data_IF_148874434301
#
_entry.id   IF_148874434301
#
_cell.length_a   1.000
_cell.length_b   1.000
_cell.length_c   1.000
_cell.angle_alpha   90.00
_cell.angle_beta   90.00
_cell.angle_gamma   90.00
#
_symmetry.space_group_name_H-M   'P 1'
#
loop_
_entity.id
_entity.type
_entity.pdbx_description
1 polymer ?
#
# COMPACT_ATOMS: atom_id res chain seq x y z
N UNK A 1 -2.86 -2.08 -1.82
CA UNK A 1 -3.08 -3.84 -2.47
C UNK A 1 -3.01 -4.68 -1.65
N UNK A 2 -3.40 -6.17 -1.26
CA UNK A 2 -2.82 -7.19 -0.76
C UNK A 2 -3.28 -8.18 -1.40
N UNK A 3 -2.48 -9.13 -1.35
CA UNK A 3 -2.88 -10.95 -1.60
C UNK A 3 -3.00 -11.57 -0.24
N UNK A 4 -2.79 -10.91 0.75
CA UNK A 4 -2.29 -11.84 2.29
C UNK A 4 -3.72 -11.99 2.91
N UNK A 5 -4.62 -12.12 2.57
CA UNK A 5 -6.27 -12.43 3.34
C UNK A 5 -6.27 -12.49 4.25
N UNK A 6 -5.47 -13.33 5.40
CA UNK A 6 -5.05 -13.44 6.30
C UNK A 6 -4.72 -12.23 7.48
N UNK A 7 -3.67 -11.17 7.05
CA UNK A 7 -3.58 -10.17 7.21
C UNK A 7 -4.40 -8.96 7.27
N UNK A 8 -5.69 -8.87 6.87
CA UNK A 8 -6.68 -8.19 7.34
C UNK A 8 -7.26 -8.19 8.51
N UNK A 9 -7.33 -6.89 9.16
CA UNK A 9 -8.36 -7.03 10.63
C UNK A 9 -9.57 -6.67 10.10
N UNK A 10 -9.97 -6.27 8.77
CA UNK A 10 -11.26 -6.12 8.37
C UNK A 10 -11.68 -6.70 7.22
N UNK A 11 -12.72 -7.29 6.77
CA UNK A 11 -12.67 -8.17 5.58
C UNK A 11 -14.07 -8.23 4.61
N UNK A 12 -14.68 -7.79 3.63
CA UNK A 12 -16.09 -7.92 3.07
C UNK A 12 -15.61 -8.22 1.70
N UNK A 13 -16.28 -9.45 1.53
CA UNK A 13 -16.31 -9.30 -0.37
C UNK A 13 -17.18 -8.42 -1.05
N UNK A 14 -16.57 -8.57 -2.23
CA UNK A 14 -17.07 -7.25 -2.67
C UNK A 14 -18.25 -8.20 -3.59
N UNK A 15 -19.29 -6.94 -3.79
CA UNK A 15 -19.91 -7.79 -4.88
C UNK A 15 -20.20 -8.16 -6.06
N UNK A 16 -19.15 -7.49 -6.52
CA UNK A 16 -19.03 -7.61 -8.10
C UNK A 16 -17.07 -7.70 -7.84
N UNK A 17 -16.29 -8.75 -8.54
CA UNK A 17 -14.81 -8.26 -8.69
C UNK A 17 -14.46 -7.34 -9.35
N UNK A 18 -13.49 -6.43 -8.64
CA UNK A 18 -13.17 -4.94 -9.32
C UNK A 18 -12.02 -5.45 -10.23
N UNK A 19 -11.22 -4.81 -11.83
CA UNK A 19 -10.52 -4.88 -12.37
C UNK A 19 -9.15 -4.47 -11.80
N UNK A 20 -8.04 -4.86 -11.47
CA UNK A 20 -6.75 -3.86 -11.48
C UNK A 20 -6.09 -4.36 -12.46
N UNK A 21 -5.60 -3.22 -12.96
CA UNK A 21 -4.68 -3.21 -14.47
C UNK A 21 -3.22 -3.16 -14.23
N UNK A 22 -2.41 -4.22 -15.09
CA UNK A 22 -1.21 -4.03 -14.66
C UNK A 22 -0.26 -3.52 -15.92
N UNK A 23 0.83 -3.33 -15.56
CA UNK A 23 2.05 -2.66 -16.54
C UNK A 23 1.73 -3.11 -18.37
N UNK A 24 1.62 -4.57 -18.59
CA UNK A 24 1.45 -5.77 -19.28
C UNK A 24 -0.05 -5.24 -20.48
N UNK A 25 -0.31 -4.03 -20.13
CA UNK A 25 -2.47 -4.88 -20.25
C UNK A 25 -3.35 -5.69 -20.11
N UNK A 26 -3.13 -6.20 -19.24
CA UNK A 26 -3.33 -7.27 -18.75
C UNK A 26 -4.67 -7.02 -17.53
N UNK A 27 -5.22 -7.57 -16.74
CA UNK A 27 -5.43 -7.18 -15.38
C UNK A 27 -5.69 -8.54 -14.46
N UNK A 28 -5.91 -7.96 -13.48
CA UNK A 28 -5.99 -8.72 -12.48
C UNK A 28 -7.32 -8.78 -10.92
N UNK A 29 -8.09 -9.66 -10.48
CA UNK A 29 -8.96 -9.22 -9.49
C UNK A 29 -9.16 -9.05 -8.61
N UNK A 30 -9.63 -7.60 -8.15
CA UNK A 30 -10.00 -7.46 -6.69
C UNK A 30 -11.22 -8.22 -6.42
N UNK A 31 -11.31 -8.92 -5.23
CA UNK A 31 -12.31 -9.95 -4.74
C UNK A 31 -12.86 -9.15 -3.97
N UNK A 32 -12.21 -9.01 -2.65
CA UNK A 32 -12.30 -8.27 -1.30
C UNK A 32 -12.14 -7.00 -0.96
N UNK A 33 -12.59 -6.20 -0.22
CA UNK A 33 -11.76 -4.88 0.64
C UNK A 33 -12.09 -4.95 1.90
N UNK A 34 -11.16 -4.43 2.74
CA UNK A 34 -11.18 -4.23 4.07
C UNK A 34 -10.07 -3.33 4.53
N UNK A 35 -9.35 -3.56 6.21
CA UNK A 35 -8.77 -2.71 6.89
C UNK A 35 -7.24 -3.73 7.27
N UNK A 36 -6.14 -2.87 7.37
CA UNK A 36 -4.70 -3.93 7.51
C UNK A 36 -3.86 -3.09 8.04
N UNK A 37 -3.29 -3.20 9.27
CA UNK A 37 -2.16 -2.54 9.84
C UNK A 37 -1.06 -2.92 8.93
N UNK A 38 -0.54 -2.12 8.80
CA UNK A 38 0.88 -1.61 7.78
C UNK A 38 1.81 -1.67 9.02
N UNK A 39 2.99 -1.94 9.41
CA UNK A 39 4.32 -1.60 10.39
C UNK A 39 4.82 -1.13 9.31
N UNK A 40 5.28 0.64 9.64
CA UNK A 40 6.14 1.64 8.82
C UNK A 40 7.49 1.47 10.04
N UNK A 41 8.65 0.94 9.47
CA UNK A 41 9.79 0.61 10.05
C UNK A 41 10.75 1.70 10.97
N UNK A 42 9.99 3.00 11.64
CA UNK A 42 10.17 3.64 12.55
C UNK A 42 9.90 3.58 13.84
N UNK A 43 9.82 2.57 14.22
CA UNK A 43 9.24 2.07 15.70
C UNK A 43 8.15 2.93 16.47
N UNK A 44 7.42 3.18 15.41
CA UNK A 44 5.80 3.75 15.82
C UNK A 44 4.53 2.43 15.58
N UNK A 45 3.54 3.02 16.54
CA UNK A 45 2.35 2.22 16.17
C UNK A 45 2.25 1.83 15.04
N UNK A 46 1.67 0.93 14.56
CA UNK A 46 1.29 0.13 13.32
C UNK A 46 0.14 1.18 12.48
N UNK A 47 0.44 1.77 11.49
CA UNK A 47 -0.74 2.38 10.72
C UNK A 47 -1.95 1.78 10.43
N UNK A 48 -3.04 1.74 10.61
CA UNK A 48 -4.58 1.04 10.19
C UNK A 48 -4.69 2.20 8.49
N UNK A 49 -4.46 0.83 7.50
CA UNK A 49 -4.58 1.10 6.03
C UNK A 49 -5.96 0.77 6.04
N UNK A 50 -7.06 1.97 5.81
CA UNK A 50 -7.92 1.30 5.63
C UNK A 50 -8.57 1.20 3.75
N UNK A 51 -9.84 0.51 3.49
CA UNK A 51 -10.23 0.72 2.39
C UNK A 51 -9.34 -0.38 1.24
N UNK A 52 -8.28 -1.46 1.76
CA UNK A 52 -7.03 -2.17 1.29
C UNK A 52 -8.32 -3.19 0.14
N UNK A 53 -8.07 -3.28 -0.95
CA UNK A 53 -8.22 -4.29 -1.87
C UNK A 53 -7.48 -5.42 -2.14
N UNK A 54 -8.40 -7.11 -1.72
CA UNK A 54 -7.82 -7.91 -1.81
C UNK A 54 -7.67 -8.55 -3.26
N UNK A 55 -6.37 -8.74 -3.76
CA UNK A 55 -5.95 -9.39 -4.65
C UNK A 55 -5.18 -10.78 -5.10
N UNK A 56 -5.55 -11.56 -4.84
CA UNK A 56 -5.35 -12.51 -4.86
C UNK A 56 -4.19 -12.95 -5.70
N UNK A 57 -4.03 -12.95 -6.88
CA UNK A 57 -3.38 -12.84 -8.14
C UNK A 57 -2.28 -11.89 -7.87
N UNK A 58 -2.01 -11.19 -7.11
CA UNK A 58 -1.02 -10.09 -6.73
C UNK A 58 -0.05 -10.49 -5.94
N UNK A 59 1.37 -10.78 -7.10
CA UNK A 59 2.75 -11.15 -5.91
C UNK A 59 3.34 -10.74 -4.94
N UNK A 60 2.93 -9.09 -4.60
CA UNK A 60 2.94 -8.44 -2.97
C UNK A 60 2.16 -7.50 -2.90
N UNK A 61 2.07 -6.78 -2.38
CA UNK A 61 1.36 -6.04 -1.42
C UNK A 61 1.86 -4.58 -2.55
N UNK A 62 0.65 -3.67 -2.84
CA UNK A 62 0.84 -2.87 -3.48
C UNK A 62 0.53 -1.00 -2.76
N UNK A 63 1.44 -0.14 -2.08
CA UNK A 63 0.59 0.76 -1.54
C UNK A 63 0.23 2.00 -2.34
N UNK A 64 -0.77 2.38 -1.97
CA UNK A 64 -1.37 3.42 -3.34
C UNK A 64 -1.13 4.80 -2.99
N UNK A 65 -0.30 5.38 -3.54
CA UNK A 65 0.76 6.71 -3.24
C UNK A 65 -0.68 7.46 -3.18
N UNK A 66 -1.54 7.84 -3.92
CA UNK A 66 -2.75 8.59 -3.75
C UNK A 66 -3.68 8.43 -2.61
N UNK A 67 -3.66 7.61 -2.19
CA UNK A 67 -4.11 7.31 -0.34
C UNK A 67 -3.49 8.00 0.29
N UNK A 68 -2.43 7.71 -0.01
CA UNK A 68 -1.54 8.76 1.53
C UNK A 68 -1.53 9.63 1.29
N UNK A 69 -1.04 10.61 -0.28
CA UNK A 69 -1.16 11.77 -0.81
C UNK A 69 -2.90 12.42 -0.01
N UNK A 70 -3.94 11.96 -0.24
CA UNK A 70 -5.52 12.27 0.04
C UNK A 70 -5.18 12.03 1.77
N UNK A 71 -4.51 11.73 2.65
CA UNK A 71 -4.69 10.91 4.27
C UNK A 71 -3.47 12.04 4.47
N UNK A 72 -2.53 13.27 3.58
CA UNK A 72 -1.76 14.63 4.15
C UNK A 72 -0.83 13.91 4.43
N UNK A 73 0.24 12.74 3.41
CA UNK A 73 1.37 12.36 3.67
C UNK A 73 1.71 12.63 2.19
N UNK A 74 3.22 13.15 2.36
CA UNK A 74 3.93 13.25 0.83
C UNK A 74 4.64 12.28 0.52
N UNK A 75 4.71 11.44 -0.86
CA UNK A 75 5.51 10.44 -0.92
C UNK A 75 6.94 10.89 -2.07
N UNK A 76 7.79 11.29 -1.44
CA UNK A 76 9.15 12.26 -2.27
C UNK A 76 10.06 10.50 -2.55
N UNK A 77 10.06 10.53 -3.73
CA UNK A 77 11.39 9.59 -4.97
C UNK A 77 12.48 10.47 -4.64
N UNK A 78 13.88 9.59 -4.26
CA UNK A 78 14.84 10.43 -4.53
C UNK A 78 15.65 9.31 -4.67
N UNK A 79 17.04 9.72 -5.07
CA UNK A 79 18.07 8.64 -5.87
C UNK A 79 18.03 6.96 -5.42
N UNK A 80 17.97 6.47 -4.21
CA UNK A 80 18.18 5.29 -3.81
C UNK A 80 16.96 4.68 -3.54
N UNK A 81 15.18 5.26 -3.44
CA UNK A 81 14.31 4.48 -2.44
C UNK A 81 13.19 6.21 -2.55
N UNK A 82 12.46 5.67 -1.50
CA UNK A 82 11.52 6.99 -1.12
C UNK A 82 11.59 7.36 0.28
N UNK A 83 10.69 8.53 0.39
CA UNK A 83 10.67 8.72 1.49
C UNK A 83 9.32 9.18 2.13
N UNK A 84 8.55 8.56 3.17
CA UNK A 84 7.00 9.11 3.52
C UNK A 84 7.25 10.28 4.53
N UNK A 85 6.43 11.32 3.74
CA UNK A 85 6.41 12.78 5.30
C UNK A 85 4.90 12.74 5.50
N UNK A 86 4.67 13.26 7.03
CA UNK A 86 3.60 13.74 7.87
C UNK A 86 3.87 15.45 7.08
N UNK A 87 3.58 16.12 6.51
CA UNK A 87 3.86 17.28 5.84
C UNK A 87 3.41 17.67 7.25
N UNK A 88 2.49 17.60 8.22
CA UNK A 88 2.11 18.51 9.59
C UNK A 88 3.08 18.70 10.37
N UNK A 89 3.49 17.09 10.35
CA UNK A 89 4.20 17.18 11.66
C UNK A 89 5.68 17.60 11.47
N UNK A 90 5.87 17.55 9.91
CA UNK A 90 7.66 17.55 9.24
C UNK A 90 8.36 16.59 9.85
N UNK A 91 8.04 15.40 9.46
CA UNK A 91 8.37 13.95 10.13
C UNK A 91 8.48 12.84 9.16
N UNK A 92 9.36 12.31 8.91
CA UNK A 92 9.64 10.94 7.83
C UNK A 92 9.02 9.93 8.78
N UNK A 93 7.56 9.43 8.37
CA UNK A 93 6.77 8.13 8.45
C UNK A 93 7.51 7.00 8.38
N UNK A 94 8.06 6.74 6.87
CA UNK A 94 8.51 5.42 6.50
C UNK A 94 9.36 5.78 5.33
N UNK A 95 9.95 4.58 5.65
CA UNK A 95 11.39 4.62 4.10
C UNK A 95 10.97 3.72 3.02
N UNK A 96 11.37 3.63 1.79
CA UNK A 96 11.43 2.55 0.92
C UNK A 96 12.74 2.81 0.27
N UNK A 97 13.67 1.64 -0.26
CA UNK A 97 14.50 1.34 -0.54
C UNK A 97 14.24 0.91 -2.23
N UNK A 98 15.15 1.17 -3.44
CA UNK A 98 14.53 0.57 -4.62
C UNK A 98 15.28 -0.76 -5.05
N UNK A 99 14.43 -1.72 -5.23
CA UNK A 99 15.00 -3.06 -5.79
C UNK A 99 14.10 -3.07 -7.06
N UNK A 100 15.00 -3.60 -8.03
CA UNK A 100 14.22 -4.38 -9.22
C UNK A 100 13.34 -3.58 -9.69
N UNK A 101 13.61 -2.63 -9.69
CA UNK A 101 12.81 -1.15 -10.52
C UNK A 101 11.35 -0.92 -9.22
N UNK A 102 11.06 -1.72 -8.48
CA UNK A 102 9.67 -1.35 -7.15
C UNK A 102 10.86 -0.79 -6.39
N UNK A 103 10.05 0.01 -5.31
CA UNK A 103 10.18 0.60 -4.22
C UNK A 103 9.68 -0.08 -3.01
N UNK A 104 10.32 -0.55 -2.08
CA UNK A 104 9.62 -1.59 -1.14
C UNK A 104 10.53 -0.84 0.26
N UNK A 105 9.44 -1.24 0.85
CA UNK A 105 9.25 -0.37 2.02
C UNK A 105 10.51 -1.25 3.00
N UNK A 106 11.24 -0.41 3.55
CA UNK A 106 11.83 -0.95 4.50
C UNK A 106 11.71 -1.46 5.97
#
# INVERSE_FOLDING_TARGET
MSSQRARFATYRRLQEPMRVWLGDDRYILAVGVGSMYLDLNDHRAPVLISRVFYVPELHGNLLSVSRLASGGLTVQFVEHGCRIVDDKADIIVGTASLKDGLYILN
#
